data_IF_149285745723
#
_entry.id   IF_149285745723
#
_cell.length_a   1.000
_cell.length_b   1.000
_cell.length_c   1.000
_cell.angle_alpha   90.00
_cell.angle_beta   90.00
_cell.angle_gamma   90.00
#
_symmetry.space_group_name_H-M   'P 1'
#
loop_
_entity.id
_entity.type
_entity.pdbx_description
1 polymer ?
#
# COMPACT_ATOMS: atom_id res chain seq x y z
N UNK A 1 14.00 9.11 -3.94
CA UNK A 1 12.86 7.59 -4.52
C UNK A 1 11.37 8.07 -5.14
N UNK A 2 11.09 7.94 -5.48
CA UNK A 2 10.40 8.75 -5.85
C UNK A 2 8.63 7.79 -6.10
N UNK A 3 8.98 6.72 -6.17
CA UNK A 3 8.27 5.52 -5.68
C UNK A 3 8.44 3.76 -5.10
N UNK A 4 8.07 3.03 -5.01
CA UNK A 4 8.43 2.15 -4.34
C UNK A 4 7.13 1.13 -5.05
N UNK A 5 7.36 -0.34 -5.04
CA UNK A 5 6.82 -1.72 -4.71
C UNK A 5 6.11 -2.08 -3.98
N UNK A 6 4.55 -2.23 -3.76
CA UNK A 6 3.70 -2.30 -3.34
C UNK A 6 3.52 -3.98 -3.34
N UNK A 7 3.75 -4.86 -3.06
CA UNK A 7 3.81 -6.28 -3.15
C UNK A 7 2.48 -6.77 -2.52
N UNK A 8 1.88 -8.16 -3.16
CA UNK A 8 0.80 -9.06 -2.42
C UNK A 8 1.15 -9.52 -1.52
N UNK A 9 2.33 -9.47 -0.85
CA UNK A 9 3.18 -10.17 0.16
C UNK A 9 3.06 -9.26 1.67
N UNK A 10 2.59 -7.95 1.00
CA UNK A 10 2.48 -6.57 2.24
C UNK A 10 1.00 -6.61 2.33
N UNK A 11 0.07 -6.73 1.69
CA UNK A 11 -1.05 -6.07 1.39
C UNK A 11 -1.60 -7.60 1.95
N UNK A 12 -1.54 -9.08 2.14
CA UNK A 12 -2.21 -9.80 3.36
C UNK A 12 -2.08 -9.60 4.33
N UNK A 13 -0.79 -9.58 4.86
CA UNK A 13 -1.21 -9.20 6.33
C UNK A 13 -1.39 -8.08 6.91
N UNK A 14 -1.32 -6.41 5.97
CA UNK A 14 -1.99 -5.63 6.33
C UNK A 14 -3.70 -5.77 6.10
N UNK A 15 -4.52 -6.56 5.39
CA UNK A 15 -5.59 -6.54 4.89
C UNK A 15 -6.46 -7.58 6.20
N UNK A 16 -5.45 -8.24 7.13
CA UNK A 16 -5.77 -8.94 8.00
C UNK A 16 -6.07 -7.89 9.60
N UNK A 17 -5.71 -6.56 9.42
CA UNK A 17 -5.55 -5.50 10.42
C UNK A 17 -6.83 -4.96 10.56
N UNK A 18 -7.53 -3.91 11.55
CA UNK A 18 -8.52 -3.40 11.45
C UNK A 18 -8.03 -2.38 10.76
N UNK A 19 -8.94 -1.47 10.50
CA UNK A 19 -9.09 -0.14 9.45
C UNK A 19 -7.86 0.66 10.08
N UNK A 20 -8.18 0.95 11.22
CA UNK A 20 -7.05 1.60 12.11
C UNK A 20 -5.88 1.29 12.08
N UNK A 21 -5.04 0.36 12.28
CA UNK A 21 -3.91 -0.30 12.12
C UNK A 21 -3.19 -0.42 10.70
N UNK A 22 -4.05 -0.68 10.14
CA UNK A 22 -3.96 -1.00 8.57
C UNK A 22 -3.53 0.40 7.43
N UNK A 23 -4.56 1.72 8.45
CA UNK A 23 -4.00 3.09 7.81
C UNK A 23 -3.02 3.45 8.24
N UNK A 24 -2.37 2.85 10.04
CA UNK A 24 -1.47 3.25 10.06
C UNK A 24 -0.06 2.46 9.94
N UNK A 25 -0.24 1.22 8.91
CA UNK A 25 0.81 0.80 8.60
C UNK A 25 1.79 1.19 7.31
N UNK A 26 0.21 1.41 6.35
CA UNK A 26 0.70 1.87 5.12
C UNK A 26 0.82 3.59 4.81
N UNK A 27 0.83 4.10 6.10
CA UNK A 27 1.30 5.63 6.65
C UNK A 27 2.62 5.66 6.72
N UNK A 28 3.26 4.49 7.87
CA UNK A 28 4.12 4.54 8.06
C UNK A 28 5.20 4.07 6.83
N UNK A 29 4.76 3.20 6.24
CA UNK A 29 5.40 2.65 4.90
C UNK A 29 5.51 3.51 3.95
N UNK A 30 4.81 4.80 3.75
CA UNK A 30 5.04 5.61 3.28
C UNK A 30 5.94 6.90 3.89
N UNK A 31 5.69 7.15 4.84
CA UNK A 31 6.50 7.83 5.73
C UNK A 31 8.29 7.66 6.00
N UNK A 32 8.34 6.05 5.35
CA UNK A 32 9.78 5.28 6.20
C UNK A 32 10.56 5.36 4.65
N UNK A 33 9.53 5.42 3.77
CA UNK A 33 10.12 5.02 2.11
C UNK A 33 10.51 6.33 1.82
N UNK A 34 10.08 7.32 1.96
CA UNK A 34 9.57 9.17 0.59
C UNK A 34 10.13 10.25 1.98
N UNK A 35 10.33 9.90 3.44
CA UNK A 35 10.93 11.12 4.36
C UNK A 35 12.00 10.27 5.51
N UNK A 36 12.13 9.04 5.32
CA UNK A 36 13.48 8.68 6.20
C UNK A 36 12.54 8.25 7.76
N UNK A 37 11.53 8.74 7.87
CA UNK A 37 10.76 8.58 9.31
C UNK A 37 10.01 7.38 9.54
N UNK A 38 10.38 6.86 10.87
CA UNK A 38 9.98 5.77 11.62
C UNK A 38 8.57 5.84 12.29
N UNK A 39 8.28 4.59 12.86
CA UNK A 39 6.83 5.11 13.25
C UNK A 39 7.16 5.70 14.51
N UNK A 40 5.73 6.39 15.08
CA UNK A 40 6.09 6.86 16.10
C UNK A 40 5.52 6.37 17.49
N UNK A 41 5.99 6.67 18.59
CA UNK A 41 5.28 5.47 20.01
C UNK A 41 4.07 5.76 20.02
N UNK A 42 2.79 6.62 19.40
CA UNK A 42 1.57 6.75 19.18
C UNK A 42 1.15 5.54 18.27
N UNK A 43 2.20 5.21 17.37
CA UNK A 43 1.76 3.80 16.80
C UNK A 43 0.85 2.87 17.17
N UNK A 44 -0.34 2.43 16.96
CA UNK A 44 -0.85 1.15 17.73
C UNK A 44 0.12 -0.28 17.37
N UNK A 45 0.05 -1.12 18.50
CA UNK A 45 1.38 -2.47 18.54
C UNK A 45 1.32 -3.06 17.31
N UNK A 46 0.31 -3.55 16.82
CA UNK A 46 0.00 -4.08 15.61
C UNK A 46 0.35 -3.90 14.26
N UNK A 47 0.12 -2.65 14.38
CA UNK A 47 0.86 -1.78 13.07
C UNK A 47 1.92 -1.43 13.18
N UNK A 48 2.78 -1.50 14.59
CA UNK A 48 4.50 -1.07 15.04
C UNK A 48 4.83 -2.56 14.40
N UNK A 49 4.27 -3.77 14.98
CA UNK A 49 4.72 -5.12 14.89
C UNK A 49 4.95 -5.00 13.14
N UNK A 50 3.89 -4.89 12.29
CA UNK A 50 4.25 -5.40 11.18
C UNK A 50 4.73 -4.62 10.36
N UNK A 51 4.98 -3.42 10.74
CA UNK A 51 5.58 -2.08 10.21
C UNK A 51 7.28 -3.33 10.17
N UNK A 52 7.75 -3.48 11.57
CA UNK A 52 9.11 -4.07 11.41
C UNK A 52 9.57 -4.90 11.04
N UNK A 53 8.16 -6.07 10.78
CA UNK A 53 8.37 -7.37 10.09
C UNK A 53 8.65 -7.09 8.55
N UNK A 54 8.00 -5.95 8.12
CA UNK A 54 8.27 -5.18 6.77
C UNK A 54 10.08 -4.55 6.32
N UNK A 55 10.20 -4.22 7.64
CA UNK A 55 11.54 -3.32 7.69
C UNK A 55 12.70 -3.69 6.78
N UNK A 56 13.22 -4.74 6.88
CA UNK A 56 14.36 -5.34 5.95
C UNK A 56 13.69 -5.36 4.23
N UNK A 57 12.88 -5.69 4.04
CA UNK A 57 12.33 -4.96 2.80
C UNK A 57 12.45 -3.86 2.38
N UNK A 58 11.55 -3.13 3.40
CA UNK A 58 11.79 -1.55 2.77
C UNK A 58 13.04 -1.07 2.66
N UNK A 59 13.79 -1.58 3.38
CA UNK A 59 15.39 -0.84 3.98
C UNK A 59 15.78 -1.15 2.30
N UNK A 60 15.82 -2.34 2.13
CA UNK A 60 16.62 -3.23 0.82
C UNK A 60 15.77 -2.09 -0.62
N UNK A 61 14.71 -2.17 -0.52
CA UNK A 61 13.95 -1.45 -1.51
C UNK A 61 14.67 -0.01 -1.47
N UNK A 62 14.67 0.91 -0.54
CA UNK A 62 15.41 1.66 -0.68
C UNK A 62 16.56 2.29 -0.53
N UNK A 63 17.29 1.32 -0.14
CA UNK A 63 18.89 1.12 -0.42
C UNK A 63 19.37 1.30 -1.84
N UNK A 64 18.38 -0.07 -2.49
CA UNK A 64 18.95 -0.64 -3.94
C UNK A 64 17.96 0.75 -4.93
N UNK A 65 17.53 1.42 -4.62
CA UNK A 65 16.17 2.29 -5.59
C UNK A 65 15.77 1.50 -6.83
N UNK A 66 15.34 0.35 -6.75
CA UNK A 66 15.16 -0.40 -6.84
C UNK A 66 14.18 -0.15 -8.11
N UNK A 67 14.38 -0.83 -9.74
CA UNK A 67 14.09 -0.14 -10.55
C UNK A 67 12.99 -0.98 -11.18
N UNK A 68 12.66 -2.57 -10.75
CA UNK A 68 12.00 -3.34 -11.45
C UNK A 68 11.22 -4.44 -10.54
N UNK A 69 10.07 -4.49 -10.31
CA UNK A 69 9.31 -5.27 -9.34
C UNK A 69 9.90 -6.76 -9.37
N UNK A 70 9.93 -7.68 -8.50
CA UNK A 70 10.40 -9.11 -8.28
C UNK A 70 9.56 -9.69 -9.64
N UNK A 71 10.33 -10.60 -9.72
CA UNK A 71 9.24 -11.87 -11.25
C UNK A 71 8.49 -12.43 -9.90
N UNK A 72 7.49 -12.98 -10.50
CA UNK A 72 6.27 -13.68 -10.23
C UNK A 72 6.03 -13.19 -8.86
N UNK A 73 5.89 -12.21 -8.68
CA UNK A 73 4.91 -11.74 -7.25
C UNK A 73 3.63 -10.26 -7.71
N UNK A 74 3.05 -10.95 -7.30
CA UNK A 74 1.88 -9.21 -8.14
C UNK A 74 2.18 -7.77 -7.14
N UNK A 75 1.69 -6.95 -7.72
CA UNK A 75 2.28 -5.60 -7.07
C UNK A 75 1.46 -4.71 -7.75
N UNK A 76 1.13 -3.07 -7.01
CA UNK A 76 1.29 -2.16 -7.95
C UNK A 76 2.68 -1.02 -7.44
N UNK A 77 2.82 0.53 -8.67
CA UNK A 77 3.49 1.26 -8.35
C UNK A 77 2.76 2.05 -7.33
N UNK A 78 3.54 2.21 -6.11
CA UNK A 78 3.15 3.51 -5.14
C UNK A 78 3.82 4.48 -5.71
N UNK A 79 3.46 5.76 -6.19
CA UNK A 79 4.17 6.59 -6.19
C UNK A 79 4.13 7.88 -4.75
N UNK A 80 5.13 8.90 -5.36
CA UNK A 80 5.02 9.71 -4.37
C UNK A 80 3.41 10.45 -4.18
N UNK A 81 2.84 10.76 -4.84
CA UNK A 81 1.55 11.33 -5.31
C UNK A 81 0.57 10.76 -4.26
N UNK A 82 0.37 9.62 -4.57
CA UNK A 82 -0.32 8.59 -3.68
C UNK A 82 0.05 8.17 -2.57
N UNK A 83 1.47 8.30 -1.97
CA UNK A 83 2.29 8.69 -0.21
C UNK A 83 1.54 9.85 -0.02
N UNK A 84 1.56 10.55 -0.21
CA UNK A 84 1.01 12.51 -0.11
C UNK A 84 -0.33 12.55 0.35
N UNK A 85 -0.85 11.95 -0.81
CA UNK A 85 -2.62 11.63 -0.32
C UNK A 85 -3.30 10.51 0.52
N UNK A 86 -2.46 9.65 1.24
CA UNK A 86 -2.14 8.44 1.98
C UNK A 86 -2.32 9.52 3.35
N UNK A 87 -1.00 10.01 3.20
CA UNK A 87 -0.50 10.59 4.72
C UNK A 87 -1.58 11.73 4.89
N UNK A 88 -3.04 12.33 4.31
CA UNK A 88 -3.25 13.52 4.55
C UNK A 88 -4.88 12.94 5.25
N UNK A 89 -5.17 11.42 4.92
CA UNK A 89 -6.06 11.18 4.99
C UNK A 89 -5.81 10.23 6.70
N UNK A 90 -7.28 10.21 7.41
CA UNK A 90 -6.95 9.70 8.97
C UNK A 90 -7.02 8.69 8.61
N UNK A 91 -6.36 7.64 9.65
CA UNK A 91 -6.00 6.47 9.92
C UNK A 91 -7.08 5.49 9.01
N UNK A 92 -8.49 5.43 9.53
CA UNK A 92 -9.46 4.47 9.43
C UNK A 92 -10.09 5.03 7.61
N UNK A 93 -9.71 5.58 7.08
CA UNK A 93 -10.09 5.87 5.96
C UNK A 93 -8.93 5.29 5.13
N UNK A 94 -8.10 5.90 5.42
CA UNK A 94 -5.85 5.24 4.85
C UNK A 94 -6.84 4.14 4.71
N UNK A 95 -6.71 3.60 5.91
CA UNK A 95 -6.69 1.61 5.92
C UNK A 95 -8.15 0.88 5.18
N UNK A 96 -9.02 1.68 5.09
CA UNK A 96 -9.87 1.28 4.25
C UNK A 96 -9.54 1.51 2.75
N UNK A 97 -8.98 2.49 1.89
CA UNK A 97 -8.90 2.44 0.91
C UNK A 97 -7.59 1.47 0.43
N UNK A 98 -6.71 1.20 1.33
CA UNK A 98 -5.69 0.53 0.80
C UNK A 98 -5.70 -0.94 0.92
N UNK A 99 -6.91 -1.20 1.77
CA UNK A 99 -7.70 -2.32 1.53
C UNK A 99 -8.83 -2.70 0.40
N UNK A 100 -9.58 -1.49 -0.10
CA UNK A 100 -9.95 -1.53 -1.25
C UNK A 100 -9.04 -1.57 -2.73
N UNK A 101 -8.03 -0.96 -2.43
CA UNK A 101 -6.69 -1.08 -3.38
C UNK A 101 -6.12 -2.57 -3.81
N UNK A 102 -6.15 -2.88 -2.46
CA UNK A 102 -5.31 -4.56 -2.50
C UNK A 102 -6.28 -5.42 -3.20
N UNK A 103 -7.95 -5.10 -2.32
CA UNK A 103 -8.44 -6.65 -3.06
C UNK A 103 -9.00 -5.98 -4.60
N UNK A 104 -9.35 -4.86 -4.78
CA UNK A 104 -8.55 -4.91 -6.62
C UNK A 104 -7.97 -5.25 -7.44
N UNK A 105 -6.63 -4.74 -6.56
CA UNK A 105 -5.32 -5.21 -7.96
C UNK A 105 -4.83 -6.74 -7.23
N UNK A 106 -5.50 -7.41 -5.77
CA UNK A 106 -4.72 -8.45 -6.24
C UNK A 106 -5.44 -10.06 -5.46
N UNK A 107 -6.64 -9.59 -5.33
CA UNK A 107 -8.23 -10.47 -5.28
C UNK A 107 -8.66 -11.28 -4.05
N UNK A 108 -7.96 -10.35 -2.82
CA UNK A 108 -8.06 -10.10 -1.50
C UNK A 108 -9.72 -10.35 -1.42
N UNK A 109 -9.66 -10.57 -0.51
CA UNK A 109 -11.42 -10.87 -0.09
C UNK A 109 -11.89 -9.21 0.55
N UNK A 110 -12.84 -9.35 -0.69
CA UNK A 110 -13.52 -7.71 -0.87
C UNK A 110 -14.21 -7.25 0.52
N UNK A 111 -13.66 -6.13 1.05
CA UNK A 111 -14.21 -5.69 2.24
C UNK A 111 -15.77 -5.52 2.27
N UNK A 112 -16.47 -5.62 3.52
CA UNK A 112 -18.00 -5.70 3.73
C UNK A 112 -18.40 -4.20 3.16
N UNK A 113 -19.94 -4.37 3.13
CA UNK A 113 -20.60 -3.50 1.88
C UNK A 113 -20.36 -2.16 3.00
N UNK A 114 -19.60 -1.64 3.42
CA UNK A 114 -20.44 -0.32 4.69
C UNK A 114 -19.39 0.56 4.45
N UNK A 115 -18.58 1.12 2.80
CA UNK A 115 -18.13 1.60 2.46
C UNK A 115 -18.58 3.21 2.40
N UNK A 116 -17.96 4.16 3.20
CA UNK A 116 -18.11 5.72 3.19
C UNK A 116 -18.24 6.18 1.50
N UNK A 117 -19.12 6.55 1.16
CA UNK A 117 -18.81 7.51 0.16
C UNK A 117 -17.42 8.15 -0.59
N UNK A 118 -16.86 8.88 0.48
CA UNK A 118 -15.59 9.49 0.44
C UNK A 118 -14.42 8.51 0.39
N UNK A 119 -14.59 7.02 0.15
CA UNK A 119 -13.41 6.54 0.04
C UNK A 119 -13.92 5.71 -1.48
N UNK A 120 -15.12 5.17 -2.08
CA UNK A 120 -15.46 5.05 -2.79
C UNK A 120 -15.02 6.30 -4.23
N UNK A 121 -14.93 7.19 -3.83
CA UNK A 121 -14.95 8.73 -4.71
C UNK A 121 -13.27 8.80 -4.86
N UNK A 122 -12.45 8.68 -3.93
CA UNK A 122 -11.12 8.05 -3.48
C UNK A 122 -10.47 7.48 -4.42
N UNK A 123 -11.35 5.96 -4.30
CA UNK A 123 -11.28 4.78 -5.04
C UNK A 123 -10.86 5.33 -6.69
N UNK A 124 -12.01 5.19 -7.12
CA UNK A 124 -12.35 6.12 -8.35
C UNK A 124 -11.01 6.38 -9.20
N UNK A 125 -10.68 8.03 -8.16
CA UNK A 125 -9.53 8.72 -8.42
C UNK A 125 -8.35 8.07 -8.34
N UNK A 126 -8.07 7.19 -7.80
CA UNK A 126 -7.10 5.94 -7.74
C UNK A 126 -6.66 4.96 -8.87
N UNK A 127 -8.01 4.55 -9.56
CA UNK A 127 -8.54 3.34 -10.20
C UNK A 127 -7.53 3.37 -11.75
N UNK A 128 -7.51 4.37 -12.49
CA UNK A 128 -6.52 4.15 -13.54
C UNK A 128 -5.16 4.20 -13.25
N UNK A 129 -4.66 4.75 -12.24
CA UNK A 129 -3.17 4.20 -11.60
C UNK A 129 -3.04 2.67 -11.57
N UNK A 130 -4.18 1.95 -10.91
CA UNK A 130 -3.74 0.50 -10.30
C UNK A 130 -4.79 -0.33 -11.65
N UNK A 131 -5.21 0.34 -12.71
CA UNK A 131 -5.18 -0.41 -13.81
C UNK A 131 -4.25 -0.37 -15.19
N UNK A 132 -3.86 0.95 -14.85
CA UNK A 132 -2.43 1.01 -16.01
C UNK A 132 -1.54 -0.49 -15.63
N UNK A 133 -1.07 -0.58 -13.96
CA UNK A 133 -0.06 -1.85 -13.27
C UNK A 133 -0.86 -2.96 -13.71
N UNK A 134 -2.03 -3.04 -13.52
CA UNK A 134 -3.04 -4.42 -14.07
C UNK A 134 -2.43 -4.68 -15.75
N UNK A 135 -2.55 -3.81 -16.51
CA UNK A 135 -1.93 -3.88 -17.56
C UNK A 135 -0.61 -4.08 -18.31
N UNK A 136 -0.17 -3.30 -17.57
CA UNK A 136 1.83 -3.50 -17.47
C UNK A 136 2.22 -5.32 -16.82
N UNK A 137 1.41 -5.87 -16.30
CA UNK A 137 1.41 -7.11 -16.30
C UNK A 137 1.39 -8.11 -16.60
N UNK A 138 0.20 -7.51 -17.50
CA UNK A 138 -0.57 -8.69 -18.95
C UNK A 138 0.49 -8.75 -19.96
N UNK A 139 1.16 -7.52 -20.16
CA UNK A 139 2.01 -7.24 -21.43
C UNK A 139 3.17 -8.10 -20.91
N UNK A 140 3.48 -7.85 -19.67
CA UNK A 140 4.99 -8.66 -19.44
C UNK A 140 4.77 -10.35 -19.53
N UNK A 141 3.42 -10.85 -18.99
CA UNK A 141 3.20 -12.41 -19.58
C UNK A 141 2.72 -12.21 -21.10
N UNK A 142 2.36 -11.59 -21.60
CA UNK A 142 2.70 -11.76 -23.41
C UNK A 142 4.04 -12.22 -24.10
N UNK A 143 5.18 -11.69 -23.32
CA UNK A 143 6.32 -11.01 -24.12
C UNK A 143 7.32 -12.20 -22.40
#
# INVERSE_FOLDING_TARGET
MDKFYFYSSYARPICKLNHNEAGQVIKAMCAFIFHDKEPSEKTLPKAKALFYLLYEQLSEAKKKQIKSAKRGIEYFTFTMALARFFEVLDDVTAGILIKQCSSYIFSTPPLSESESEQVIEYFELIKPTLDKTIKQRENARKH
#
